data_IF_947421552665
#
_entry.id   IF_947421552665
#
_cell.length_a   1.000
_cell.length_b   1.000
_cell.length_c   1.000
_cell.angle_alpha   90.00
_cell.angle_beta   90.00
_cell.angle_gamma   90.00
#
_symmetry.space_group_name_H-M   'P 1'
#
loop_
_entity.id
_entity.type
_entity.pdbx_description
1 polymer ?
#
# COMPACT_ATOMS: atom_id res chain seq x y z
N UNK A 1 -12.51 1.50 -4.06
CA UNK A 1 -11.63 1.58 -5.34
C UNK A 1 -10.53 -0.17 -4.99
N UNK A 2 -9.82 0.12 -5.89
CA UNK A 2 -9.00 -1.05 -6.36
C UNK A 2 -7.56 -0.93 -6.86
N UNK A 3 -6.78 -2.06 -6.36
CA UNK A 3 -5.68 -2.03 -7.07
C UNK A 3 -5.08 -2.70 -7.81
N UNK A 4 -4.57 -2.76 -9.28
CA UNK A 4 -4.37 -4.19 -9.84
C UNK A 4 -2.48 -3.72 -10.38
N UNK A 5 -2.00 -5.14 -10.07
CA UNK A 5 -1.18 -5.22 -10.67
C UNK A 5 -0.64 -6.06 -11.94
N UNK A 6 -0.21 -5.55 -12.91
CA UNK A 6 0.10 -6.71 -14.11
C UNK A 6 1.48 -6.63 -14.31
N UNK A 7 1.59 -7.76 -14.15
CA UNK A 7 3.49 -7.98 -14.51
C UNK A 7 3.89 -9.50 -15.61
N UNK A 8 5.14 -9.74 -16.05
CA UNK A 8 4.89 -10.59 -17.14
C UNK A 8 5.12 -12.28 -16.90
N UNK A 9 4.45 -12.48 -15.33
CA UNK A 9 4.45 -13.83 -14.90
C UNK A 9 2.54 -13.83 -14.34
N UNK A 10 2.18 -12.75 -13.95
CA UNK A 10 1.00 -13.05 -13.12
C UNK A 10 0.36 -11.82 -13.50
N UNK A 11 -1.13 -11.39 -12.55
CA UNK A 11 -2.03 -10.13 -12.24
C UNK A 11 -2.83 -10.15 -11.26
N UNK A 12 -2.82 -9.80 -10.62
CA UNK A 12 -3.59 -9.82 -9.57
C UNK A 12 -4.30 -7.94 -9.71
N UNK A 13 -5.68 -8.40 -8.79
CA UNK A 13 -6.32 -7.48 -8.14
C UNK A 13 -7.27 -7.33 -7.21
N UNK A 14 -7.41 -6.32 -6.52
CA UNK A 14 -7.55 -6.46 -4.75
C UNK A 14 -8.66 -4.92 -5.35
N UNK A 15 -9.82 -5.71 -4.82
CA UNK A 15 -10.94 -4.44 -4.49
C UNK A 15 -11.54 -4.57 -3.37
N UNK A 16 -13.11 -4.31 -3.52
CA UNK A 16 -14.02 -3.83 -2.23
C UNK A 16 -14.20 -2.47 -2.47
N UNK A 17 -14.90 -2.44 -1.07
CA UNK A 17 -15.31 -1.13 -0.32
C UNK A 17 -13.88 -0.42 -0.11
N UNK A 18 -13.09 -1.20 1.28
CA UNK A 18 -11.62 -0.79 1.32
C UNK A 18 -10.62 -1.43 0.85
N UNK A 19 -10.40 -1.98 -0.57
CA UNK A 19 -9.34 -3.29 -1.01
C UNK A 19 -9.50 -3.93 -0.08
N UNK A 20 -9.90 -4.72 0.33
CA UNK A 20 -10.59 -5.75 1.34
C UNK A 20 -10.68 -7.37 0.15
N UNK A 21 -11.19 -7.61 -0.73
CA UNK A 21 -11.47 -8.42 -1.68
C UNK A 21 -10.52 -8.73 -2.77
N UNK A 22 -10.09 -9.73 -2.41
CA UNK A 22 -8.97 -10.62 -3.72
C UNK A 22 -10.00 -10.90 -4.66
N UNK A 23 -10.23 -10.24 -5.99
CA UNK A 23 -10.82 -10.16 -7.07
C UNK A 23 -10.29 -10.99 -8.50
N UNK A 24 -9.16 -10.73 -8.54
CA UNK A 24 -8.11 -11.62 -9.19
C UNK A 24 -6.70 -11.77 -8.79
N UNK A 25 -6.81 -13.36 -8.64
CA UNK A 25 -5.30 -13.57 -8.71
C UNK A 25 -4.94 -15.12 -9.39
N UNK A 26 -3.66 -14.56 -10.47
CA UNK A 26 -3.54 -15.65 -11.45
C UNK A 26 -1.87 -15.50 -11.63
N UNK A 27 -1.31 -16.30 -11.65
CA UNK A 27 0.34 -16.58 -11.60
C UNK A 27 0.59 -17.74 -12.40
N UNK A 28 1.55 -17.52 -12.91
CA UNK A 28 2.28 -18.72 -13.99
C UNK A 28 2.40 -19.55 -13.61
N UNK A 29 2.90 -19.93 -12.04
CA UNK A 29 3.52 -20.84 -11.33
C UNK A 29 3.13 -20.71 -10.20
N UNK A 30 3.01 -21.69 -9.26
CA UNK A 30 2.15 -22.31 -8.57
C UNK A 30 2.81 -21.47 -7.10
N UNK A 31 2.75 -21.06 -5.94
CA UNK A 31 3.29 -20.95 -4.45
C UNK A 31 2.13 -21.19 -3.24
N UNK A 32 2.81 -21.33 -2.52
CA UNK A 32 2.13 -21.90 -1.37
C UNK A 32 1.30 -20.95 -0.49
N UNK A 33 1.59 -19.82 -0.61
CA UNK A 33 0.73 -18.36 -0.53
C UNK A 33 -0.37 -18.54 -1.14
N UNK A 34 -0.80 -18.99 -2.35
CA UNK A 34 -1.95 -19.22 -3.01
C UNK A 34 -3.15 -19.48 -2.55
N UNK A 35 -2.59 -20.52 -1.64
CA UNK A 35 -3.79 -21.23 -0.49
C UNK A 35 -4.32 -19.96 0.80
N UNK A 36 -3.63 -18.57 0.31
CA UNK A 36 -3.90 -18.40 1.58
C UNK A 36 -4.99 -17.04 1.07
N UNK A 37 -5.46 -16.96 -0.03
CA UNK A 37 -5.73 -15.72 -0.54
C UNK A 37 -7.53 -15.64 0.07
N UNK A 38 -8.38 -16.91 0.15
CA UNK A 38 -8.90 -16.85 0.56
C UNK A 38 -9.34 -16.59 2.34
N UNK A 39 -8.34 -16.79 3.11
CA UNK A 39 -8.21 -16.14 4.51
C UNK A 39 -7.83 -15.10 4.64
N UNK A 40 -6.84 -14.15 3.44
CA UNK A 40 -6.69 -12.75 3.71
C UNK A 40 -7.53 -11.95 3.61
N UNK A 41 -8.44 -12.19 3.47
CA UNK A 41 -10.10 -11.21 3.33
C UNK A 41 -9.93 -10.47 4.51
N UNK A 42 -9.66 -9.42 5.20
CA UNK A 42 -10.31 -8.72 6.40
C UNK A 42 -11.37 -7.73 5.64
N UNK A 43 -12.50 -8.23 6.79
CA UNK A 43 -13.64 -7.11 7.12
C UNK A 43 -13.21 -6.47 8.43
N UNK A 44 -12.80 -5.11 8.37
CA UNK A 44 -12.89 -4.82 9.96
C UNK A 44 -14.50 -4.36 9.82
N UNK A 45 -14.29 -4.46 11.57
CA UNK A 45 -15.83 -4.38 12.18
C UNK A 45 -16.33 -2.76 12.12
N UNK A 46 -15.10 -1.82 12.03
CA UNK A 46 -15.31 -0.27 11.60
C UNK A 46 -14.26 0.71 11.14
N UNK A 47 -14.33 1.64 10.93
CA UNK A 47 -13.61 2.63 10.12
C UNK A 47 -12.03 2.39 10.44
N UNK A 48 -11.69 2.42 11.48
CA UNK A 48 -10.27 2.27 12.44
C UNK A 48 -9.16 0.91 11.83
N UNK A 49 -10.49 -0.12 10.93
CA UNK A 49 -9.75 -1.04 10.63
C UNK A 49 -8.70 -2.09 12.12
N UNK A 50 -7.69 -2.65 11.35
CA UNK A 50 -6.43 -3.85 12.33
C UNK A 50 -5.29 -2.88 12.31
N UNK A 51 -5.56 -1.56 11.28
CA UNK A 51 -3.85 -0.86 11.40
C UNK A 51 -3.29 -0.38 12.68
N UNK A 52 -3.84 0.78 13.31
CA UNK A 52 -3.88 1.28 14.17
C UNK A 52 -3.21 0.78 15.49
N UNK A 53 -3.56 -0.64 15.75
CA UNK A 53 -2.61 -1.05 16.89
C UNK A 53 -1.71 -2.01 16.60
N UNK A 54 -1.10 -2.90 15.38
CA UNK A 54 0.11 -2.73 14.69
C UNK A 54 1.01 -1.49 14.78
N UNK A 55 0.34 -0.31 14.10
CA UNK A 55 1.08 1.09 14.21
C UNK A 55 2.00 1.37 15.14
N UNK A 56 0.90 1.43 16.70
CA UNK A 56 1.48 1.88 17.94
C UNK A 56 2.09 1.21 18.84
N UNK A 57 1.89 -0.43 18.01
CA UNK A 57 3.02 -1.49 18.81
C UNK A 57 4.89 -1.25 17.99
N UNK A 58 4.39 -1.61 16.42
CA UNK A 58 6.01 -0.68 15.89
C UNK A 58 6.50 0.79 16.31
N UNK A 59 5.85 1.59 16.92
CA UNK A 59 5.83 2.88 17.76
C UNK A 59 6.63 2.39 18.94
N UNK A 60 5.82 1.87 20.00
CA UNK A 60 6.41 1.40 20.99
C UNK A 60 7.76 0.92 20.93
N UNK A 61 7.66 -0.22 20.07
CA UNK A 61 8.96 -1.10 19.65
C UNK A 61 10.33 -0.58 19.14
N UNK A 62 9.69 0.80 18.56
CA UNK A 62 11.22 1.72 17.79
C UNK A 62 11.50 2.67 19.21
N UNK A 63 10.91 2.57 19.90
CA UNK A 63 10.84 3.76 20.76
C UNK A 63 12.03 2.79 22.14
N UNK A 64 11.63 1.34 22.21
CA UNK A 64 12.25 0.82 22.97
C UNK A 64 13.52 -0.08 22.55
N UNK A 65 13.76 0.43 21.28
CA UNK A 65 14.90 -0.25 20.19
C UNK A 65 14.86 -1.36 19.93
N UNK A 66 13.52 -2.21 19.96
CA UNK A 66 13.24 -3.61 19.54
C UNK A 66 13.10 -3.81 18.36
N UNK A 67 13.09 -2.58 17.69
CA UNK A 67 12.44 -2.76 15.98
C UNK A 67 12.75 -1.29 15.37
N UNK A 68 13.04 -1.27 13.94
CA UNK A 68 12.72 -0.52 13.71
C UNK A 68 11.71 0.19 12.77
N UNK A 69 11.64 1.22 13.21
CA UNK A 69 10.58 2.37 12.43
C UNK A 69 9.84 1.53 10.92
N UNK A 70 9.28 1.31 10.84
CA UNK A 70 8.31 0.80 10.07
C UNK A 70 8.14 1.94 8.33
N UNK A 71 7.29 3.05 9.27
CA UNK A 71 7.80 4.29 8.45
C UNK A 71 7.80 5.63 8.51
N UNK A 72 9.14 5.97 8.47
CA UNK A 72 9.87 7.06 9.01
C UNK A 72 9.36 8.01 8.40
N UNK A 73 9.91 9.07 8.47
CA UNK A 73 9.48 10.86 8.26
C UNK A 73 10.26 10.55 6.87
N UNK A 74 11.13 9.86 6.26
CA UNK A 74 11.78 9.93 5.49
C UNK A 74 11.22 9.62 4.44
N UNK A 75 10.67 8.01 4.56
CA UNK A 75 9.22 7.08 3.54
C UNK A 75 7.95 8.09 3.78
N UNK A 76 7.47 8.92 4.35
CA UNK A 76 6.35 10.01 4.42
C UNK A 76 6.55 10.87 3.07
N UNK A 77 8.14 11.09 3.14
CA UNK A 77 8.26 12.12 1.90
C UNK A 77 7.92 11.75 0.40
N UNK A 78 8.10 10.10 0.34
CA UNK A 78 8.11 9.72 -0.68
C UNK A 78 6.65 9.99 -1.31
N UNK A 79 5.33 9.36 -0.01
CA UNK A 79 4.24 9.52 -0.94
C UNK A 79 3.92 11.18 -0.90
N UNK A 80 4.02 11.90 0.20
CA UNK A 80 3.87 13.75 -0.32
C UNK A 80 4.23 14.12 -1.48
N UNK A 81 5.86 13.84 -1.64
CA UNK A 81 6.27 14.20 -3.56
C UNK A 81 5.64 13.59 -4.54
N UNK A 82 4.63 12.37 -4.58
CA UNK A 82 3.90 12.13 -5.58
C UNK A 82 2.78 12.93 -6.13
N UNK A 83 2.31 13.34 -4.13
CA UNK A 83 0.79 14.12 -4.35
C UNK A 83 1.06 15.77 -4.62
N UNK A 84 2.46 16.19 -4.08
CA UNK A 84 2.77 17.42 -4.50
C UNK A 84 2.98 17.53 -6.35
N UNK A 85 3.27 16.36 -7.35
CA UNK A 85 4.02 16.14 -8.32
C UNK A 85 2.51 16.40 -9.20
N UNK A 86 1.71 15.49 -8.82
CA UNK A 86 0.17 15.36 -8.98
C UNK A 86 -0.80 16.36 -9.03
N UNK A 87 -0.63 17.76 -8.18
CA UNK A 87 -1.17 19.07 -8.18
C UNK A 87 -0.45 19.91 -9.08
N UNK A 88 0.76 19.73 -9.12
CA UNK A 88 1.60 20.54 -10.19
C UNK A 88 0.95 20.25 -11.33
N UNK A 89 1.13 18.49 -12.15
CA UNK A 89 0.50 18.58 -12.93
C UNK A 89 -1.17 18.84 -13.12
N UNK A 90 -2.07 18.79 -12.01
CA UNK A 90 -3.38 18.60 -12.55
C UNK A 90 -2.91 20.45 -12.79
N UNK A 91 -2.34 21.11 -12.14
CA UNK A 91 -2.63 22.95 -11.96
C UNK A 91 -2.21 23.79 -13.70
N UNK A 92 -1.20 22.98 -14.14
CA UNK A 92 -0.38 23.41 -15.59
C UNK A 92 -0.63 22.20 -16.76
N UNK A 93 -1.59 21.41 -16.43
CA UNK A 93 -1.56 20.45 -17.56
C UNK A 93 -0.28 19.57 -18.31
N UNK A 94 0.92 19.35 -17.60
CA UNK A 94 1.86 18.74 -18.17
C UNK A 94 2.12 18.30 -17.10
N UNK A 95 3.22 16.93 -17.52
CA UNK A 95 3.99 15.99 -16.98
C UNK A 95 4.99 16.72 -16.17
N UNK A 96 5.01 15.96 -14.64
CA UNK A 96 5.97 15.99 -13.54
C UNK A 96 6.55 15.13 -13.95
N UNK A 97 8.22 15.21 -13.53
CA UNK A 97 9.10 14.05 -13.46
C UNK A 97 9.35 14.10 -12.03
N UNK A 98 10.08 13.35 -11.31
CA UNK A 98 10.22 12.56 -9.87
C UNK A 98 11.76 12.52 -10.35
N UNK A 99 12.65 13.19 -9.14
CA UNK A 99 12.34 14.03 -7.94
C UNK A 99 11.74 15.11 -8.36
N UNK A 100 11.22 15.32 -7.38
CA UNK A 100 11.08 17.18 -7.42
C UNK A 100 12.50 17.68 -7.17
N UNK A 101 12.91 18.44 -8.08
CA UNK A 101 13.45 19.63 -8.21
C UNK A 101 13.51 21.13 -7.71
N UNK A 102 13.77 21.60 -5.93
CA UNK A 102 13.47 22.58 -6.16
C UNK A 102 14.65 24.08 -6.05
#
# INVERSE_FOLDING_TARGET
GSITIMGENGTVKIGGIAVNKVEHWEFKDYDDDDKLIESAATNPTNIYGFGHQGFLQNVTDSLLGKDSPHTDGRDGRKSLELILAMYESAKYGKKIALPLTY
#
